data_IF_500971678049
#
_entry.id   IF_500971678049
#
_cell.length_a   1.000
_cell.length_b   1.000
_cell.length_c   1.000
_cell.angle_alpha   90.00
_cell.angle_beta   90.00
_cell.angle_gamma   90.00
#
_symmetry.space_group_name_H-M   'P 1'
#
loop_
_entity.id
_entity.type
_entity.pdbx_description
1 polymer ?
#
# COMPACT_ATOMS: atom_id res chain seq x y z
N UNK A 1 7.08 13.55 2.26
CA UNK A 1 7.94 13.65 3.41
C UNK A 1 9.21 14.65 2.71
N UNK A 2 10.19 14.48 3.62
CA UNK A 2 10.95 15.77 2.97
C UNK A 2 12.48 15.42 3.83
N UNK A 3 13.41 15.31 2.65
CA UNK A 3 14.44 14.65 3.18
C UNK A 3 14.63 13.66 4.19
N UNK A 4 13.73 12.62 3.66
CA UNK A 4 13.75 11.68 4.25
C UNK A 4 14.87 10.39 4.06
N UNK A 5 15.49 10.41 5.50
CA UNK A 5 16.85 9.54 5.25
C UNK A 5 16.59 7.84 6.60
N UNK A 6 16.85 6.77 6.11
CA UNK A 6 16.43 5.80 7.00
C UNK A 6 17.63 4.53 7.19
N UNK A 7 17.86 4.02 8.31
CA UNK A 7 18.81 3.31 8.16
C UNK A 7 18.12 1.94 9.53
N UNK A 8 18.64 0.93 9.19
CA UNK A 8 18.10 -0.22 10.59
C UNK A 8 19.41 -0.96 11.23
N UNK A 9 20.41 -0.32 11.18
CA UNK A 9 22.06 -0.57 11.92
C UNK A 9 22.55 0.96 12.15
N UNK A 10 22.53 1.70 11.97
CA UNK A 10 23.02 3.00 11.92
C UNK A 10 24.42 3.82 10.88
N UNK A 11 24.49 2.20 10.43
CA UNK A 11 25.65 2.60 9.41
C UNK A 11 25.47 2.88 7.65
N UNK A 12 24.63 1.76 7.62
CA UNK A 12 24.00 1.86 6.01
C UNK A 12 22.72 2.49 5.98
N UNK A 13 22.81 3.69 5.31
CA UNK A 13 21.36 3.95 4.74
C UNK A 13 20.77 3.44 3.73
N UNK A 14 19.44 2.82 4.09
CA UNK A 14 18.46 2.00 3.09
C UNK A 14 17.70 3.04 2.41
N UNK A 15 17.25 4.64 3.16
CA UNK A 15 16.75 5.50 1.78
C UNK A 15 18.10 6.40 2.39
N UNK A 16 18.02 7.90 1.14
CA UNK A 16 18.86 8.05 1.26
C UNK A 16 18.46 9.79 0.65
N UNK A 17 17.90 10.42 1.86
CA UNK A 17 17.28 12.20 1.14
C UNK A 17 16.35 12.21 0.27
N UNK A 18 14.98 11.12 0.50
CA UNK A 18 13.74 11.06 0.06
C UNK A 18 12.77 12.36 -0.10
N UNK A 19 12.49 13.19 -0.84
CA UNK A 19 11.44 13.89 -1.07
C UNK A 19 10.45 13.64 -1.65
N UNK A 20 8.85 13.51 -1.39
CA UNK A 20 8.20 12.94 -2.16
C UNK A 20 6.69 13.81 -1.52
N UNK A 21 5.76 14.16 -2.00
CA UNK A 21 4.81 14.34 -1.92
C UNK A 21 3.37 13.96 -2.35
N UNK A 22 2.89 12.90 -1.87
CA UNK A 22 1.42 12.12 -2.29
C UNK A 22 -0.04 12.93 -1.86
N UNK A 23 -0.91 13.39 -3.16
CA UNK A 23 -1.97 13.52 -2.94
C UNK A 23 -2.99 12.87 -2.71
N UNK A 24 -3.91 13.30 -1.83
CA UNK A 24 -4.97 12.81 -0.98
C UNK A 24 -6.26 12.62 -2.69
N UNK A 25 -6.70 10.91 -2.87
CA UNK A 25 -7.63 10.50 -3.61
C UNK A 25 -6.73 9.94 -5.04
N UNK A 26 -5.01 10.02 -4.80
CA UNK A 26 -4.20 9.55 -5.78
C UNK A 26 -4.34 8.25 -6.06
N UNK A 27 -3.66 7.31 -7.13
CA UNK A 27 -2.78 6.30 -6.88
C UNK A 27 -1.59 6.62 -7.10
N UNK A 28 -0.56 5.70 -6.19
CA UNK A 28 0.98 6.58 -6.37
C UNK A 28 1.63 5.07 -6.26
N UNK A 29 2.06 5.32 -7.99
CA UNK A 29 3.25 3.87 -7.33
C UNK A 29 4.56 4.21 -7.13
N UNK A 30 5.06 3.43 -6.67
CA UNK A 30 6.94 3.46 -5.89
C UNK A 30 7.38 1.95 -6.60
N UNK A 31 8.12 2.41 -7.24
CA UNK A 31 8.86 1.49 -8.45
C UNK A 31 10.49 1.35 -7.95
N UNK A 32 10.75 0.11 -8.25
CA UNK A 32 12.62 -0.29 -8.17
C UNK A 32 12.61 -1.85 -8.01
N UNK A 33 14.07 -2.23 -8.21
CA UNK A 33 14.61 -3.02 -7.98
C UNK A 33 14.40 -3.64 -6.22
N UNK A 34 14.03 -5.37 -6.21
CA UNK A 34 14.70 -5.70 -5.19
C UNK A 34 15.70 -4.75 -4.32
N UNK A 35 15.43 -4.80 -2.91
CA UNK A 35 16.80 -4.14 -2.26
C UNK A 35 16.56 -2.24 -2.40
N UNK A 36 16.04 -1.87 -3.67
CA UNK A 36 15.89 -0.25 -3.61
C UNK A 36 15.39 0.81 -2.49
N UNK A 37 14.85 0.29 -1.30
CA UNK A 37 14.25 0.85 -0.28
C UNK A 37 12.94 1.17 -0.13
N UNK A 38 12.44 0.14 -1.42
CA UNK A 38 10.74 0.73 -1.51
C UNK A 38 9.99 -0.02 -0.42
N UNK A 39 9.87 -1.03 0.79
CA UNK A 39 9.50 -1.52 1.66
C UNK A 39 9.61 -0.81 2.98
N UNK A 40 11.03 -0.35 2.87
CA UNK A 40 11.68 0.72 3.87
C UNK A 40 10.78 2.05 3.92
N UNK A 41 9.99 2.37 2.47
CA UNK A 41 9.93 3.73 2.40
C UNK A 41 8.32 3.24 3.10
N UNK A 42 7.49 2.48 2.69
CA UNK A 42 6.51 2.17 3.23
C UNK A 42 6.11 1.77 5.05
N UNK A 43 7.28 1.47 5.30
CA UNK A 43 7.12 1.21 6.75
C UNK A 43 7.38 2.53 7.50
N UNK A 44 8.18 3.37 6.62
CA UNK A 44 7.99 4.72 7.53
C UNK A 44 6.62 5.48 7.04
N UNK A 45 5.88 5.43 6.11
CA UNK A 45 4.99 6.22 5.80
C UNK A 45 3.57 5.42 7.00
N UNK A 46 3.80 4.01 7.40
CA UNK A 46 2.80 3.38 7.73
C UNK A 46 3.58 3.94 9.64
N UNK A 47 4.75 4.50 9.72
CA UNK A 47 5.00 4.49 11.41
C UNK A 47 5.48 3.29 12.05
N UNK A 48 5.88 2.71 11.29
CA UNK A 48 6.55 1.02 12.10
C UNK A 48 8.03 1.37 12.17
N UNK A 49 8.49 2.32 11.55
CA UNK A 49 10.12 2.89 11.44
C UNK A 49 9.88 4.30 11.57
N UNK A 50 10.76 4.58 12.46
CA UNK A 50 11.16 6.13 12.62
C UNK A 50 12.19 6.42 11.01
N UNK A 51 12.21 7.79 10.59
CA UNK A 51 13.18 8.52 9.81
C UNK A 51 14.45 8.55 10.80
N UNK A 52 15.88 8.05 9.96
CA UNK A 52 16.91 8.90 10.99
C UNK A 52 17.07 10.67 10.55
N UNK A 53 16.64 10.69 9.83
CA UNK A 53 16.96 12.00 9.71
C UNK A 53 15.54 12.57 8.79
N UNK A 54 15.28 14.26 8.48
CA UNK A 54 13.97 14.57 8.02
C UNK A 54 13.02 14.25 8.17
N UNK A 55 11.52 14.58 7.60
CA UNK A 55 9.82 14.74 8.59
C UNK A 55 9.23 14.13 7.42
N UNK A 56 8.31 12.88 8.02
CA UNK A 56 7.22 12.76 7.35
C UNK A 56 6.12 13.11 8.05
N UNK A 57 5.14 13.84 7.29
CA UNK A 57 4.09 14.18 7.79
C UNK A 57 3.12 12.96 6.63
N UNK A 58 2.02 12.82 7.29
CA UNK A 58 0.34 12.21 7.04
C UNK A 58 -0.43 12.89 7.33
N UNK A 59 -1.16 13.52 6.59
CA UNK A 59 -2.62 13.92 6.68
C UNK A 59 -2.60 15.53 7.36
N UNK A 60 -1.19 16.22 6.88
CA UNK A 60 -1.08 17.90 7.66
C UNK A 60 -0.81 17.95 8.73
N UNK A 61 -0.54 16.91 9.75
CA UNK A 61 -0.27 17.15 11.41
C UNK A 61 1.14 16.58 11.22
N UNK A 62 1.28 17.53 12.80
CA UNK A 62 2.44 17.69 13.34
C UNK A 62 3.07 16.86 13.80
N UNK A 63 4.69 16.59 14.02
CA UNK A 63 5.38 15.48 14.70
C UNK A 63 5.18 15.40 16.17
N UNK A 64 4.45 16.55 16.90
CA UNK A 64 4.39 16.41 18.25
C UNK A 64 2.97 15.58 19.07
N UNK A 65 2.89 14.27 18.43
CA UNK A 65 1.80 13.33 18.66
C UNK A 65 2.18 12.77 20.25
N UNK A 66 0.97 12.42 20.92
CA UNK A 66 1.38 11.60 21.68
C UNK A 66 0.50 10.42 21.62
N UNK A 67 1.31 8.93 22.19
CA UNK A 67 0.67 7.72 21.53
C UNK A 67 -0.40 7.43 21.29
N UNK A 68 -1.42 7.77 21.87
CA UNK A 68 -3.25 7.76 21.73
C UNK A 68 -3.28 7.96 20.26
N UNK A 69 -2.84 9.36 20.01
CA UNK A 69 -2.79 10.29 19.08
C UNK A 69 -2.31 9.49 17.43
N UNK A 70 -1.18 9.15 17.55
CA UNK A 70 -0.56 8.29 16.86
C UNK A 70 -0.85 7.19 16.63
N UNK A 71 -1.15 6.31 17.56
CA UNK A 71 -2.10 5.17 17.32
C UNK A 71 -3.78 5.12 16.64
N UNK A 72 -3.91 6.41 16.80
CA UNK A 72 -5.71 6.40 16.09
C UNK A 72 -5.82 6.86 14.48
N UNK A 73 -4.04 8.07 14.54
CA UNK A 73 -3.81 7.94 12.85
C UNK A 73 -3.41 7.25 12.18
N UNK A 74 -2.57 5.83 12.80
CA UNK A 74 -2.13 4.32 12.32
C UNK A 74 -3.10 3.66 12.34
N UNK A 75 -4.04 3.92 12.73
CA UNK A 75 -5.48 3.33 12.58
C UNK A 75 -6.30 3.16 11.29
N UNK A 76 -5.84 4.75 10.59
CA UNK A 76 -6.51 5.00 9.43
C UNK A 76 -5.59 4.73 8.21
N UNK A 77 -4.45 4.20 8.39
CA UNK A 77 -3.54 3.49 7.17
C UNK A 77 -3.91 2.22 7.10
N UNK A 78 -4.28 1.51 6.11
CA UNK A 78 -4.63 0.30 5.76
C UNK A 78 -3.63 -0.33 5.22
N UNK A 79 -2.49 -1.38 5.55
CA UNK A 79 -1.34 -2.04 5.01
C UNK A 79 -1.70 -3.27 4.84
N UNK A 80 -1.13 -3.63 3.46
CA UNK A 80 -0.94 -5.29 2.79
C UNK A 80 0.44 -5.21 2.57
N UNK A 81 1.24 -6.22 3.52
CA UNK A 81 2.23 -6.14 3.37
C UNK A 81 2.87 -7.74 2.57
N UNK A 82 3.55 -7.95 1.39
CA UNK A 82 4.30 -8.63 0.68
C UNK A 82 3.61 -10.22 1.01
N UNK A 83 4.00 -10.21 2.59
CA UNK A 83 3.45 -11.57 2.96
C UNK A 83 1.64 -11.82 3.12
N UNK A 84 1.25 -10.95 2.47
CA UNK A 84 -0.32 -10.67 3.16
C UNK A 84 -0.59 -10.64 4.63
N UNK A 85 0.47 -11.29 5.18
CA UNK A 85 -0.17 -10.97 7.04
C UNK A 85 -1.05 -12.14 6.95
N UNK A 86 -2.07 -12.99 6.51
CA UNK A 86 -3.08 -13.41 6.65
C UNK A 86 -2.88 -14.55 8.06
N UNK A 87 -3.96 -14.64 8.76
CA UNK A 87 -3.91 -15.79 9.80
C UNK A 87 -4.58 -17.28 9.33
N UNK A 88 -4.00 -18.08 8.82
CA UNK A 88 -3.92 -19.29 8.10
C UNK A 88 -5.32 -20.29 8.70
N UNK A 89 -5.17 -20.34 9.64
CA UNK A 89 -6.29 -21.52 10.39
C UNK A 89 -7.86 -20.74 10.76
N UNK A 90 -7.59 -19.52 10.60
CA UNK A 90 -9.13 -18.69 10.62
C UNK A 90 -10.11 -18.28 9.14
N UNK A 91 -11.41 -18.12 9.21
CA UNK A 91 -12.38 -17.83 8.33
C UNK A 91 -12.17 -16.82 7.28
N UNK A 92 -12.44 -16.69 5.93
CA UNK A 92 -12.19 -15.23 5.67
C UNK A 92 -12.82 -14.14 6.25
N UNK A 93 -13.95 -14.43 6.91
CA UNK A 93 -14.48 -13.80 7.48
C UNK A 93 -13.91 -12.88 8.78
N UNK A 94 -13.36 -13.92 9.32
CA UNK A 94 -12.57 -13.73 10.71
C UNK A 94 -11.47 -12.79 10.32
N UNK A 95 -10.49 -13.35 9.37
CA UNK A 95 -9.47 -12.37 8.55
C UNK A 95 -10.34 -10.70 8.63
N UNK A 96 -10.97 -10.90 7.91
CA UNK A 96 -10.97 -9.34 7.57
C UNK A 96 -11.81 -8.67 9.04
N UNK A 97 -12.71 -9.10 10.41
CA UNK A 97 -13.15 -8.77 11.09
C UNK A 97 -11.82 -8.27 11.63
N UNK A 98 -10.60 -8.81 11.98
CA UNK A 98 -9.43 -7.84 12.60
C UNK A 98 -9.08 -6.90 12.17
N UNK A 99 -9.31 -6.51 10.68
CA UNK A 99 -9.39 -4.97 10.26
C UNK A 99 -10.56 -3.85 11.04
N UNK A 100 -11.41 -4.44 11.72
CA UNK A 100 -11.89 -3.52 12.67
C UNK A 100 -11.81 -3.09 13.60
N UNK A 101 -10.98 -4.29 14.14
CA UNK A 101 -10.25 -4.44 15.66
C UNK A 101 -9.57 -2.64 16.34
N UNK A 102 -9.48 -1.89 15.36
CA UNK A 102 -8.73 -0.85 15.98
C UNK A 102 -10.16 0.16 16.49
N UNK A 103 -11.41 -0.05 16.16
CA UNK A 103 -12.62 0.11 16.31
C UNK A 103 -13.61 -0.20 17.43
N UNK A 104 -12.96 -1.57 17.23
CA UNK A 104 -14.51 -1.68 19.10
C UNK A 104 -13.23 -1.62 19.88
N UNK A 105 -14.08 -2.21 21.30
CA UNK A 105 -13.72 -1.82 22.75
C UNK A 105 -12.94 -2.97 22.71
N UNK A 106 -11.78 -2.50 23.47
CA UNK A 106 -10.63 -3.56 24.35
C UNK A 106 -11.32 -4.89 25.06
N UNK A 107 -12.64 -5.02 25.11
CA UNK A 107 -13.30 -5.95 25.96
C UNK A 107 -14.22 -6.99 24.57
N UNK A 108 -14.62 -6.45 24.02
CA UNK A 108 -15.07 -6.72 22.75
C UNK A 108 -13.89 -7.66 21.76
N UNK A 109 -12.45 -6.96 21.15
CA UNK A 109 -11.67 -7.32 21.09
C UNK A 109 -11.31 -8.95 21.39
N UNK A 110 -11.17 -8.60 22.59
CA UNK A 110 -10.47 -10.11 23.22
C UNK A 110 -11.51 -11.06 23.25
N UNK A 111 -12.77 -11.15 23.13
CA UNK A 111 -13.70 -11.47 23.62
C UNK A 111 -13.95 -12.17 21.89
N UNK A 112 -13.69 -12.14 21.15
CA UNK A 112 -13.65 -11.93 19.63
C UNK A 112 -15.18 -11.48 19.74
N UNK A 113 -16.24 -10.87 19.96
CA UNK A 113 -17.35 -10.61 19.95
C UNK A 113 -17.58 -8.97 18.96
N UNK A 114 -17.41 -9.21 17.87
CA UNK A 114 -17.61 -8.30 16.77
C UNK A 114 -19.59 -7.80 17.17
N UNK A 115 -19.36 -6.53 17.03
CA UNK A 115 -20.91 -6.41 16.54
C UNK A 115 -21.77 -6.09 15.47
N UNK A 116 -22.92 -6.63 15.72
CA UNK A 116 -23.48 -7.32 14.06
C UNK A 116 -23.52 -6.22 13.23
N UNK A 117 -22.75 -4.86 13.24
CA UNK A 117 -22.99 -4.34 12.20
C UNK A 117 -21.63 -4.16 11.37
N UNK A 118 -20.71 -5.08 12.10
CA UNK A 118 -19.67 -4.93 11.91
C UNK A 118 -19.04 -6.13 10.83
N UNK A 119 -19.96 -7.15 11.49
CA UNK A 119 -20.41 -8.50 10.58
C UNK A 119 -20.94 -8.35 9.09
N UNK A 120 -21.18 -7.41 9.20
CA UNK A 120 -22.44 -6.88 8.08
C UNK A 120 -21.47 -6.55 6.98
N UNK A 121 -20.57 -5.62 8.08
CA UNK A 121 -20.04 -4.52 6.67
C UNK A 121 -18.66 -5.59 6.05
N UNK A 122 -18.36 -6.38 7.33
CA UNK A 122 -17.09 -7.30 6.90
C UNK A 122 -17.65 -7.79 5.52
N UNK A 123 -19.35 -8.92 5.22
CA UNK A 123 -19.63 -9.52 4.26
C UNK A 123 -19.64 -8.98 3.53
N UNK A 124 -20.00 -7.20 3.63
CA UNK A 124 -20.21 -6.18 2.15
C UNK A 124 -18.57 -6.21 1.25
N UNK A 125 -17.82 -5.81 2.29
CA UNK A 125 -16.08 -6.13 1.61
C UNK A 125 -16.20 -7.14 1.27
N UNK A 126 -16.09 -8.57 1.87
CA UNK A 126 -15.94 -9.83 0.99
C UNK A 126 -16.59 -9.82 -0.28
N UNK A 127 -17.95 -9.46 -0.43
CA UNK A 127 -18.64 -9.17 -1.87
C UNK A 127 -17.99 -8.66 -2.67
N UNK A 128 -17.53 -7.21 -2.18
CA UNK A 128 -16.71 -6.39 -2.79
C UNK A 128 -15.65 -6.67 -3.75
N UNK A 129 -14.78 -7.40 -3.04
CA UNK A 129 -13.49 -8.26 -3.09
C UNK A 129 -14.08 -9.39 -3.82
N UNK A 130 -15.14 -9.86 -4.39
CA UNK A 130 -15.34 -11.08 -5.33
C UNK A 130 -15.28 -12.45 -4.43
N UNK A 131 -15.26 -12.41 -3.08
CA UNK A 131 -15.30 -13.61 -2.23
C UNK A 131 -16.84 -14.09 -1.74
N UNK A 132 -17.45 -13.35 -2.21
CA UNK A 132 -19.10 -13.43 -1.86
C UNK A 132 -19.35 -15.15 -1.91
N UNK A 133 -19.86 -15.66 -0.97
CA UNK A 133 -19.95 -17.57 -0.24
C UNK A 133 -19.15 -18.32 0.18
N UNK A 134 -17.61 -17.05 0.66
CA UNK A 134 -16.17 -18.28 0.75
C UNK A 134 -16.48 -17.45 2.44
N UNK A 135 -16.90 -16.80 3.00
CA UNK A 135 -17.06 -16.68 4.42
C UNK A 135 -16.20 -17.32 5.42
N UNK A 136 -17.18 -18.20 4.79
CA UNK A 136 -16.32 -19.62 6.06
C UNK A 136 -15.64 -20.57 5.97
N UNK A 137 -14.64 -20.20 4.50
CA UNK A 137 -13.96 -20.83 4.59
C UNK A 137 -12.50 -20.68 4.91
N UNK A 138 -11.66 -21.13 5.28
CA UNK A 138 -10.67 -21.31 5.98
C UNK A 138 -9.55 -20.65 4.72
N UNK A 139 -8.52 -19.41 5.46
CA UNK A 139 -7.63 -18.80 4.35
C UNK A 139 -6.25 -19.82 3.89
N UNK A 140 -6.14 -20.99 4.51
CA UNK A 140 -5.28 -21.92 4.10
C UNK A 140 -5.51 -22.43 3.15
N UNK A 141 -7.03 -23.06 2.74
CA UNK A 141 -7.41 -23.70 1.45
C UNK A 141 -7.93 -22.74 0.47
N UNK A 142 -7.89 -21.52 0.64
CA UNK A 142 -7.67 -20.43 -0.78
C UNK A 142 -6.62 -20.69 -1.29
N UNK A 143 -7.03 -20.00 -2.73
CA UNK A 143 -5.93 -19.45 -4.14
C UNK A 143 -4.50 -18.39 -3.62
N UNK A 144 -3.55 -18.29 -4.35
CA UNK A 144 -3.51 -16.90 -3.90
C UNK A 144 -4.13 -16.05 -4.29
N UNK A 145 -4.37 -15.98 -5.36
CA UNK A 145 -5.40 -14.82 -5.54
C UNK A 145 -6.10 -14.14 -4.71
N UNK A 146 -7.16 -15.42 -4.53
CA UNK A 146 -8.31 -15.20 -3.10
C UNK A 146 -7.78 -14.82 -1.67
N UNK A 147 -6.13 -15.18 -1.60
CA UNK A 147 -5.73 -14.18 -0.24
C UNK A 147 -5.31 -13.22 -0.57
N UNK A 148 -5.09 -13.13 -1.77
CA UNK A 148 -4.33 -11.02 -2.14
C UNK A 148 -6.16 -10.15 -2.00
N UNK A 149 -7.19 -11.09 -2.08
CA UNK A 149 -8.62 -10.42 -1.84
C UNK A 149 -8.85 -10.04 -0.73
N UNK A 150 -8.44 -11.42 0.23
CA UNK A 150 -8.63 -11.37 1.66
C UNK A 150 -7.46 -10.37 2.08
N UNK A 151 -6.65 -9.65 1.98
CA UNK A 151 -6.16 -9.36 2.68
C UNK A 151 -6.44 -7.77 2.32
N UNK A 152 -6.98 -7.27 0.85
CA UNK A 152 -7.29 -6.39 0.77
C UNK A 152 -8.63 -5.39 1.33
N UNK A 153 -9.52 -6.75 1.62
CA UNK A 153 -10.54 -7.08 2.21
C UNK A 153 -10.41 -6.75 3.91
N UNK A 154 -9.82 -7.14 4.42
CA UNK A 154 -9.01 -6.63 5.76
C UNK A 154 -8.52 -5.58 5.70
N UNK A 155 -7.83 -5.37 5.00
CA UNK A 155 -7.11 -3.61 4.45
C UNK A 155 -8.30 -2.51 5.08
N UNK A 156 -9.19 -2.44 3.81
CA UNK A 156 -10.83 -2.09 3.46
C UNK A 156 -11.07 -1.59 5.12
N UNK A 157 -11.69 -3.01 5.42
CA UNK A 157 -12.19 -3.28 6.36
C UNK A 157 -11.71 -2.07 7.74
N UNK A 158 -10.64 -1.94 7.65
CA UNK A 158 -10.25 -0.87 8.60
C UNK A 158 -10.87 0.75 7.80
N UNK A 159 -11.13 0.53 7.29
CA UNK A 159 -11.61 2.46 6.60
C UNK A 159 -10.50 3.17 6.84
N UNK A 160 -9.44 2.64 6.01
CA UNK A 160 -8.56 3.83 5.59
C UNK A 160 -9.10 4.78 4.66
N UNK A 161 -8.10 5.91 5.13
CA UNK A 161 -7.91 7.05 4.17
C UNK A 161 -6.60 6.90 3.28
N UNK A 162 -5.70 6.00 3.45
CA UNK A 162 -4.44 5.89 2.71
C UNK A 162 -4.43 4.64 2.84
N UNK A 163 -4.31 3.54 1.77
CA UNK A 163 -3.86 2.62 1.68
C UNK A 163 -2.87 2.44 1.23
N UNK A 164 -1.62 1.01 2.04
CA UNK A 164 -0.67 1.07 1.14
C UNK A 164 -0.41 -0.79 1.03
N UNK A 165 0.20 -0.86 -0.41
CA UNK A 165 0.53 -2.37 -0.47
C UNK A 165 1.65 -2.19 -1.31
N UNK A 166 2.61 -3.48 -0.25
CA UNK A 166 3.75 -4.00 -0.41
C UNK A 166 3.85 -5.06 -1.86
N UNK A 167 4.23 -5.46 -3.13
CA UNK A 167 4.37 -5.75 -3.82
C UNK A 167 3.55 -7.06 -3.91
N UNK A 168 2.03 -6.47 -3.83
CA UNK A 168 0.59 -7.23 -3.99
C UNK A 168 0.17 -8.32 -4.85
N UNK A 169 1.32 -7.89 -6.24
CA UNK A 169 0.50 -8.37 -7.07
C UNK A 169 1.87 -9.39 -7.38
N UNK A 170 3.14 -9.31 -7.15
CA UNK A 170 4.39 -10.03 -7.60
C UNK A 170 4.30 -11.66 -7.29
N UNK A 171 4.63 -12.06 -8.16
CA UNK A 171 4.69 -14.19 -8.18
C UNK A 171 3.24 -14.13 -9.13
N UNK A 172 1.75 -13.16 -9.36
CA UNK A 172 0.77 -13.98 -10.22
C UNK A 172 1.06 -13.61 -11.54
N UNK A 173 -0.07 -14.36 -12.28
CA UNK A 173 -0.03 -13.96 -14.04
C UNK A 173 -0.30 -12.70 -13.83
N UNK A 174 -0.42 -12.15 -15.24
CA UNK A 174 -0.74 -11.13 -15.90
C UNK A 174 -2.19 -10.63 -15.72
N UNK A 175 -2.98 -11.88 -16.02
CA UNK A 175 -4.41 -11.51 -15.54
C UNK A 175 -4.94 -11.82 -14.18
N UNK A 176 -4.32 -12.50 -13.20
CA UNK A 176 -4.91 -11.88 -11.51
C UNK A 176 -4.34 -11.20 -11.37
N UNK A 177 -2.60 -10.21 -11.90
CA UNK A 177 -2.04 -9.41 -11.56
C UNK A 177 -3.44 -8.08 -11.47
N UNK A 178 -3.77 -8.30 -12.61
CA UNK A 178 -4.69 -6.73 -13.52
C UNK A 178 -6.07 -7.07 -12.41
N UNK A 179 -6.42 -8.13 -12.40
CA UNK A 179 -7.93 -8.01 -11.59
C UNK A 179 -7.21 -7.68 -10.20
N UNK A 180 -6.37 -7.55 -9.80
CA UNK A 180 -5.86 -7.41 -8.25
C UNK A 180 -5.77 -5.63 -8.35
N UNK A 181 -4.85 -5.47 -9.47
CA UNK A 181 -5.07 -3.85 -9.79
C UNK A 181 -6.07 -3.08 -10.03
N UNK A 182 -7.28 -3.85 -10.46
CA UNK A 182 -8.43 -3.29 -11.26
C UNK A 182 -9.29 -3.25 -9.26
N UNK A 183 -9.29 -4.31 -8.72
CA UNK A 183 -10.23 -4.24 -7.80
C UNK A 183 -9.58 -3.01 -6.18
N UNK A 184 -8.28 -2.76 -6.73
CA UNK A 184 -7.67 -1.39 -5.76
C UNK A 184 -7.93 -0.43 -6.37
N UNK A 185 -8.32 0.03 -7.93
CA UNK A 185 -8.49 1.17 -8.44
C UNK A 185 -9.80 1.18 -8.31
N UNK A 186 -11.11 0.34 -8.37
CA UNK A 186 -12.12 0.45 -8.14
C UNK A 186 -12.64 1.08 -6.96
N UNK A 187 -11.63 0.18 -5.86
CA UNK A 187 -12.04 0.62 -3.97
C UNK A 187 -11.33 1.81 -3.65
N UNK A 188 -10.35 2.71 -4.87
CA UNK A 188 -9.65 3.82 -4.73
C UNK A 188 -11.18 4.76 -4.49
N UNK A 189 -11.72 4.71 -6.29
CA UNK A 189 -12.44 5.56 -6.39
C UNK A 189 -13.71 5.85 -5.48
N UNK A 190 -14.06 4.13 -5.27
CA UNK A 190 -15.95 4.12 -4.55
C UNK A 190 -15.77 4.81 -3.16
N UNK A 191 -14.42 4.68 -2.34
CA UNK A 191 -14.48 4.60 -0.85
C UNK A 191 -13.18 6.28 -1.00
N UNK A 192 -12.93 7.33 -2.02
CA UNK A 192 -12.35 8.15 -1.74
C UNK A 192 -11.17 7.97 -1.29
N UNK A 193 -10.24 6.98 -1.27
CA UNK A 193 -9.27 6.66 -0.39
C UNK A 193 -8.17 6.60 -1.47
N UNK A 194 -6.53 7.07 -0.75
CA UNK A 194 -4.95 7.56 -1.50
C UNK A 194 -4.63 6.02 -1.55
N UNK A 195 -4.14 5.67 -2.32
CA UNK A 195 -3.67 4.12 -2.79
C UNK A 195 -2.02 4.47 -2.85
N UNK A 196 -0.91 3.78 -2.09
CA UNK A 196 0.20 3.95 -2.56
C UNK A 196 0.75 2.46 -2.46
N UNK A 197 1.14 2.19 -3.73
CA UNK A 197 1.63 0.93 -4.19
C UNK A 197 3.13 1.00 -4.78
N UNK A 198 3.54 -0.48 -4.19
CA UNK A 198 4.91 -0.67 -4.31
C UNK A 198 5.37 -1.99 -5.74
N UNK A 199 6.05 -1.64 -6.71
CA UNK A 199 5.78 -2.95 -7.92
C UNK A 199 7.63 -2.83 -7.81
N UNK A 200 7.67 -4.01 -8.94
CA UNK A 200 8.68 -4.11 -9.66
C UNK A 200 8.72 -4.01 -11.69
N UNK A 201 7.73 -3.92 -11.62
CA UNK A 201 6.84 -3.80 -13.15
C UNK A 201 6.60 -2.39 -12.95
N UNK A 202 7.26 -1.60 -14.26
CA UNK A 202 6.87 -0.61 -14.70
C UNK A 202 5.65 -0.35 -15.70
N UNK A 203 5.15 -1.40 -16.17
CA UNK A 203 3.99 -0.90 -16.87
C UNK A 203 2.58 -1.58 -16.05
N UNK A 204 2.91 -1.92 -15.24
CA UNK A 204 1.49 -1.82 -14.34
C UNK A 204 1.77 -0.53 -13.55
N UNK A 205 2.70 0.31 -13.34
CA UNK A 205 2.22 1.33 -12.57
C UNK A 205 2.53 2.82 -13.37
N UNK A 206 2.67 2.42 -14.33
CA UNK A 206 2.43 3.10 -15.56
C UNK A 206 0.30 3.03 -16.07
N UNK A 207 0.01 2.10 -15.63
CA UNK A 207 -1.36 1.56 -16.39
C UNK A 207 -2.47 1.95 -15.08
N UNK A 208 -1.98 1.79 -13.79
CA UNK A 208 -3.04 2.37 -12.67
C UNK A 208 -2.31 2.98 -11.74
N UNK A 209 -1.49 4.24 -12.05
CA UNK A 209 -1.06 4.90 -11.53
C UNK A 209 -0.87 6.50 -12.26
N UNK A 210 -1.70 7.18 -10.82
CA UNK A 210 -1.50 8.85 -11.37
C UNK A 210 -0.34 9.57 -11.15
N UNK A 211 0.83 9.08 -10.33
CA UNK A 211 2.06 9.42 -10.46
C UNK A 211 2.70 7.67 -10.17
N UNK A 212 4.30 8.43 -10.75
CA UNK A 212 4.64 7.06 -10.13
C UNK A 212 6.13 7.74 -10.11
N UNK A 213 6.85 6.84 -8.51
CA UNK A 213 8.38 7.54 -8.34
C UNK A 213 9.21 6.23 -8.40
N UNK A 214 10.09 6.43 -9.32
CA UNK A 214 11.44 5.27 -9.63
C UNK A 214 12.65 5.93 -8.21
N UNK A 215 12.99 4.64 -7.18
CA UNK A 215 13.81 4.64 -6.05
C UNK A 215 14.79 3.62 -6.89
N UNK A 216 16.34 3.87 -6.59
CA UNK A 216 17.19 3.29 -6.86
C UNK A 216 18.18 3.65 -5.91
N UNK A 217 18.48 2.47 -5.20
CA UNK A 217 19.62 2.42 -3.86
C UNK A 217 19.68 3.37 -2.79
N UNK A 218 18.09 3.37 -2.44
CA UNK A 218 17.55 4.51 -1.40
C UNK A 218 17.39 5.87 -1.92
N UNK A 219 17.43 6.07 -3.30
CA UNK A 219 17.11 7.45 -3.54
C UNK A 219 16.15 7.45 -4.53
N UNK A 220 15.58 8.55 -5.16
CA UNK A 220 14.45 9.19 -5.70
C UNK A 220 15.26 9.52 -6.92
N UNK A 221 15.23 8.72 -7.90
CA UNK A 221 15.54 8.95 -9.27
C UNK A 221 14.88 9.68 -10.37
N UNK A 222 13.60 9.06 -10.66
CA UNK A 222 12.60 10.00 -11.35
C UNK A 222 11.13 10.00 -10.32
N UNK A 223 10.35 11.19 -11.04
CA UNK A 223 9.02 11.41 -10.46
C UNK A 223 8.16 11.48 -11.90
N UNK A 224 7.39 10.96 -11.96
CA UNK A 224 6.21 11.31 -13.44
C UNK A 224 5.15 11.43 -12.72
N UNK A 225 4.23 12.22 -13.30
CA UNK A 225 2.97 12.31 -13.63
C UNK A 225 2.24 11.69 -14.57
N UNK A 226 0.86 11.48 -14.84
CA UNK A 226 -0.06 10.53 -15.73
C UNK A 226 -1.15 11.13 -15.52
N UNK A 227 -1.91 11.88 -16.73
CA UNK A 227 -2.75 12.67 -16.75
C UNK A 227 -3.24 12.17 -18.70
N UNK A 228 -4.24 11.33 -18.23
CA UNK A 228 -4.29 10.55 -19.71
C UNK A 228 -3.59 9.58 -20.27
N UNK A 229 -2.88 10.68 -21.76
CA UNK A 229 -2.27 9.83 -22.58
C UNK A 229 -0.97 10.44 -22.00
N UNK A 230 -0.60 11.70 -21.18
CA UNK A 230 0.61 12.31 -21.23
C UNK A 230 0.96 12.06 -20.21
N UNK A 231 2.46 11.73 -20.00
CA UNK A 231 3.08 11.36 -19.17
C UNK A 231 4.51 13.19 -18.79
N UNK A 232 4.22 13.65 -17.34
CA UNK A 232 5.21 14.23 -17.38
C UNK A 232 6.22 14.19 -16.24
N UNK A 233 7.11 14.08 -16.35
CA UNK A 233 8.47 14.10 -15.60
C UNK A 233 8.32 15.51 -15.28
N UNK A 234 8.44 15.26 -13.49
CA UNK A 234 8.48 16.58 -12.54
C UNK A 234 10.17 17.40 -13.08
N UNK A 235 11.24 16.70 -13.25
CA UNK A 235 12.45 17.66 -13.62
C UNK A 235 12.46 18.40 -15.05
N UNK A 236 12.42 16.85 -16.07
CA UNK A 236 12.45 17.98 -17.57
C UNK A 236 11.43 17.79 -18.60
N UNK A 237 10.11 17.43 -17.74
CA UNK A 237 8.74 18.13 -18.44
C UNK A 237 8.22 16.60 -19.52
N UNK A 238 7.68 17.10 -20.30
CA UNK A 238 7.31 15.59 -21.53
C UNK A 238 8.16 14.64 -21.51
N UNK A 239 8.01 13.31 -21.25
CA UNK A 239 8.84 12.27 -21.57
C UNK A 239 7.77 11.14 -22.26
N UNK A 240 8.61 10.49 -22.80
CA UNK A 240 7.85 9.37 -23.47
C UNK A 240 7.77 8.02 -22.66
N UNK A 241 6.95 6.39 -22.76
CA UNK A 241 6.77 5.79 -22.20
C UNK A 241 7.70 5.16 -22.75
N UNK A 242 8.06 5.32 -24.09
CA UNK A 242 9.44 4.18 -24.25
C UNK A 242 10.90 5.04 -23.31
N UNK A 243 11.14 6.25 -23.52
CA UNK A 243 12.17 6.79 -22.52
C UNK A 243 11.88 6.44 -20.99
N UNK A 244 11.02 6.43 -20.83
CA UNK A 244 10.99 5.71 -19.13
C UNK A 244 11.32 4.69 -19.14
N UNK A 245 10.84 3.77 -20.19
CA UNK A 245 11.41 2.62 -19.85
C UNK A 245 13.06 2.06 -20.31
N UNK A 246 13.53 2.92 -21.08
CA UNK A 246 14.85 3.00 -21.63
C UNK A 246 15.81 3.07 -20.30
N UNK A 247 14.86 4.20 -19.44
CA UNK A 247 15.72 4.87 -18.41
C UNK A 247 15.66 3.72 -17.36
N UNK A 248 14.51 3.20 -16.96
CA UNK A 248 14.25 2.39 -15.96
C UNK A 248 15.39 0.52 -16.11
N UNK A 249 15.23 0.65 -17.46
CA UNK A 249 16.04 -0.87 -18.13
C UNK A 249 17.86 -0.39 -17.67
N UNK A 250 18.19 0.61 -18.24
CA UNK A 250 19.38 1.10 -18.69
C UNK A 250 19.79 1.00 -16.95
N UNK A 251 19.29 1.51 -16.40
CA UNK A 251 19.60 1.66 -15.17
C UNK A 251 19.70 0.20 -14.17
N UNK A 252 19.53 -1.08 -14.89
CA UNK A 252 18.93 -2.33 -14.47
C UNK A 252 20.32 -2.74 -14.87
N UNK A 253 21.48 -2.26 -15.90
CA UNK A 253 22.53 -3.13 -16.17
C UNK A 253 24.19 -3.04 -15.74
N UNK A 254 23.82 -1.98 -14.60
CA UNK A 254 25.10 -1.19 -13.69
C UNK A 254 24.61 -1.65 -12.28
#
# INVERSE_FOLDING_TARGET
MNDVWASYDAKNYSLKGITLSIERGTNYAIVGKSGSGKSTLLKLINGMMNPSKGQIKVDYQTPNMNKKQFRKKMSKIGYIPQSLGLVKNISVLENVLIGALPRIGRLNSLLKNFPKYEIEEAKKIIKLVGLKGKENRKTYTLSGGEKRRVAIARALMQKPVLLLADEIVSELDQVTAKEIMDLIADAQERLNLTAVMVHHDMKLALEYANRVAVIKEGQKILEIGIDGEKIIDFQSGNISQQEIMELYNNESEK
#
